data_IF_424758720152
#
_entry.id   IF_424758720152
#
_cell.length_a   1.000
_cell.length_b   1.000
_cell.length_c   1.000
_cell.angle_alpha   90.00
_cell.angle_beta   90.00
_cell.angle_gamma   90.00
#
_symmetry.space_group_name_H-M   'P 1'
#
loop_
_entity.id
_entity.type
_entity.pdbx_description
1 polymer ?
#
# COMPACT_ATOMS: atom_id res chain seq x y z
N UNK A 1 12.20 8.82 -2.07
CA UNK A 1 12.04 7.78 -2.39
C UNK A 1 11.46 8.37 -3.71
N UNK A 2 11.30 7.96 -5.42
CA UNK A 2 11.23 8.59 -6.46
C UNK A 2 9.50 8.02 -6.56
N UNK A 3 8.62 8.50 -6.74
CA UNK A 3 6.79 7.83 -6.77
C UNK A 3 7.52 6.49 -7.87
N UNK A 4 6.31 6.07 -8.09
CA UNK A 4 6.13 5.35 -8.92
C UNK A 4 5.01 6.42 -9.40
N UNK A 5 5.16 6.37 -11.04
CA UNK A 5 4.31 6.91 -11.97
C UNK A 5 3.18 6.58 -11.93
N UNK A 6 2.58 5.93 -11.58
CA UNK A 6 1.21 4.81 -11.14
C UNK A 6 0.85 5.86 -10.38
N UNK A 7 1.31 6.23 -9.30
CA UNK A 7 1.13 6.46 -7.97
C UNK A 7 1.85 7.76 -7.49
N UNK A 8 1.73 8.67 -8.92
CA UNK A 8 2.65 10.25 -8.29
C UNK A 8 1.71 10.84 -7.65
N UNK A 9 0.30 10.66 -7.66
CA UNK A 9 -0.94 11.91 -6.75
C UNK A 9 -1.42 11.05 -5.85
N UNK A 10 -1.21 9.94 -5.56
CA UNK A 10 -1.69 9.17 -4.30
C UNK A 10 -0.46 9.18 -3.02
N UNK A 11 -1.13 9.24 -1.83
CA UNK A 11 -0.33 9.29 -0.46
C UNK A 11 -0.66 8.05 0.10
N UNK A 12 -1.89 7.10 0.08
CA UNK A 12 -1.89 5.94 0.68
C UNK A 12 -1.90 4.78 -0.43
N UNK A 13 -1.05 3.61 -0.55
CA UNK A 13 -0.55 2.31 -1.12
C UNK A 13 -1.37 1.56 -0.39
N UNK A 14 -2.21 0.94 -0.90
CA UNK A 14 -2.70 -0.33 -0.33
C UNK A 14 -1.72 -1.91 -0.78
N UNK A 15 -1.43 -2.81 -0.34
CA UNK A 15 -1.69 -4.28 -0.75
C UNK A 15 -2.54 -5.00 -0.68
N UNK A 16 -2.75 -5.85 -1.79
CA UNK A 16 -4.03 -6.35 -1.84
C UNK A 16 -4.13 -7.86 -1.23
N UNK A 17 -2.52 -8.19 -1.30
CA UNK A 17 -2.13 -9.47 -0.26
C UNK A 17 -2.11 -9.86 1.33
N UNK A 18 -1.60 -8.72 1.42
CA UNK A 18 -1.49 -8.48 3.27
C UNK A 18 -2.68 -7.37 4.06
N UNK A 19 -3.13 -7.02 2.90
CA UNK A 19 -4.10 -5.67 3.63
C UNK A 19 -3.24 -4.87 4.53
N UNK A 20 -2.43 -4.13 4.34
CA UNK A 20 -1.23 -2.83 4.78
C UNK A 20 -1.54 -2.29 3.56
N UNK A 21 -1.67 -0.87 4.44
CA UNK A 21 -1.90 0.31 3.91
C UNK A 21 -0.22 1.13 4.01
N UNK A 22 0.56 1.38 3.18
CA UNK A 22 1.91 2.10 3.08
C UNK A 22 1.16 3.88 2.91
N UNK A 23 1.93 4.31 3.57
CA UNK A 23 2.24 6.08 3.35
C UNK A 23 3.42 5.92 2.79
N UNK A 24 3.39 6.49 1.38
CA UNK A 24 4.20 6.89 0.46
C UNK A 24 5.00 8.44 0.55
N UNK A 25 4.53 9.16 1.22
CA UNK A 25 5.22 10.22 2.22
C UNK A 25 6.01 10.15 3.09
N UNK A 26 5.82 9.49 3.81
CA UNK A 26 6.91 8.86 5.52
C UNK A 26 7.47 7.25 5.88
N UNK A 27 6.85 6.20 3.96
CA UNK A 27 7.96 5.32 4.02
C UNK A 27 8.91 4.71 3.46
N UNK A 28 9.98 4.47 4.39
CA UNK A 28 11.41 4.78 3.73
C UNK A 28 11.73 3.46 3.25
N UNK A 29 11.29 2.26 3.33
CA UNK A 29 11.77 1.15 2.76
C UNK A 29 10.94 1.21 1.45
N UNK A 30 11.64 0.81 0.49
CA UNK A 30 11.61 1.40 -1.20
C UNK A 30 11.32 0.50 -1.56
N UNK A 31 12.19 -1.22 -1.23
CA UNK A 31 12.08 -2.40 -1.82
C UNK A 31 10.45 -3.15 -1.79
N UNK A 32 9.74 -2.52 -0.82
CA UNK A 32 8.19 -2.92 -0.80
C UNK A 32 7.44 -2.66 -1.42
N UNK A 33 7.65 -1.20 -1.51
CA UNK A 33 6.54 -0.43 -2.73
C UNK A 33 7.16 -0.89 -3.92
N UNK A 34 8.59 -0.90 -4.59
CA UNK A 34 8.27 -1.78 -5.89
C UNK A 34 7.92 -2.57 -6.18
N UNK A 35 8.23 -3.46 -4.77
CA UNK A 35 7.81 -4.66 -5.33
C UNK A 35 6.04 -5.21 -5.51
N UNK A 36 5.20 -3.78 -4.45
CA UNK A 36 3.83 -4.33 -4.57
C UNK A 36 3.65 -3.93 -6.04
N UNK A 37 4.34 -2.43 -6.79
CA UNK A 37 3.74 -1.99 -7.56
C UNK A 37 4.25 -3.13 -8.77
N UNK A 38 5.29 -4.11 -9.19
CA UNK A 38 5.95 -4.42 -10.13
C UNK A 38 5.14 -5.91 -9.88
N UNK A 39 4.30 -6.46 -8.57
CA UNK A 39 3.28 -7.39 -9.08
C UNK A 39 2.14 -6.99 -8.84
N UNK A 40 1.82 -5.49 -10.09
CA UNK A 40 0.87 -4.99 -9.76
C UNK A 40 -0.99 -5.51 -9.02
N UNK A 41 -0.30 -5.57 -7.74
CA UNK A 41 -1.09 -5.54 -6.26
C UNK A 41 -1.06 -4.56 -5.23
N UNK A 42 -0.84 -3.76 -6.10
CA UNK A 42 -1.13 -1.85 -5.45
C UNK A 42 -2.65 -1.88 -5.31
N UNK A 43 -3.31 -0.89 -4.68
CA UNK A 43 -4.48 -0.54 -4.84
C UNK A 43 -5.17 1.20 -3.95
N UNK A 44 -5.27 2.05 -4.52
CA UNK A 44 -5.84 3.11 -3.99
C UNK A 44 -6.90 3.20 -3.30
N UNK A 45 -7.10 4.79 -2.61
CA UNK A 45 -8.38 4.42 -2.20
C UNK A 45 -8.96 5.90 -2.43
N UNK A 46 -10.15 6.13 -2.63
CA UNK A 46 -11.14 7.12 -3.20
C UNK A 46 -12.17 7.40 -2.05
N UNK A 47 -12.07 8.74 -1.16
CA UNK A 47 -10.66 9.46 -1.41
C UNK A 47 -9.31 8.84 -0.63
N UNK A 48 -7.99 9.50 -0.97
CA UNK A 48 -7.09 8.98 -0.77
C UNK A 48 -6.87 9.63 0.82
N UNK A 49 -6.86 8.95 1.29
CA UNK A 49 -7.06 9.02 2.72
C UNK A 49 -7.09 7.90 4.24
N UNK A 50 -6.46 8.00 4.81
CA UNK A 50 -6.12 6.51 6.16
C UNK A 50 -7.33 6.23 6.69
N UNK A 51 -8.42 6.65 6.69
CA UNK A 51 -9.88 6.52 7.18
C UNK A 51 -10.21 5.77 6.29
N UNK A 52 -10.41 5.65 4.95
CA UNK A 52 -10.92 5.20 3.86
C UNK A 52 -10.53 4.08 3.88
N UNK A 53 -9.20 3.70 4.19
CA UNK A 53 -7.83 2.90 3.97
C UNK A 53 -8.47 1.85 4.96
N UNK A 54 -8.87 2.09 6.32
CA UNK A 54 -9.18 1.47 7.15
C UNK A 54 -10.66 0.78 7.48
N UNK A 55 -10.99 1.78 6.43
CA UNK A 55 -13.04 1.43 6.47
C UNK A 55 -13.36 0.07 5.28
N UNK A 56 -12.22 -0.01 4.66
CA UNK A 56 -11.78 -1.15 3.42
C UNK A 56 -11.07 -2.40 4.61
N UNK A 57 -10.59 -2.44 5.52
CA UNK A 57 -9.81 -3.17 5.91
C UNK A 57 -8.61 -3.51 5.90
N UNK A 58 -7.61 -2.44 5.71
CA UNK A 58 -6.24 -1.77 5.70
C UNK A 58 -6.10 -1.69 6.97
N UNK A 59 -4.50 -2.49 6.94
CA UNK A 59 -4.05 -1.93 8.32
C UNK A 59 -2.78 -0.83 8.58
N UNK A 60 -2.30 0.31 8.85
CA UNK A 60 -1.71 1.11 8.56
C UNK A 60 -0.21 0.11 9.00
N UNK A 61 0.75 0.05 8.25
CA UNK A 61 2.28 -0.73 8.12
C UNK A 61 2.58 -0.43 8.74
N UNK A 62 3.53 -1.10 9.58
CA UNK A 62 4.85 -0.27 10.78
C UNK A 62 5.91 -1.15 10.70
N UNK A 63 7.50 -1.09 10.71
CA UNK A 63 8.22 -1.17 10.78
C UNK A 63 8.25 -2.79 11.15
N UNK A 64 8.57 -3.49 10.55
CA UNK A 64 8.80 -5.27 10.93
C UNK A 64 7.73 -6.26 11.34
N UNK A 65 6.17 -5.36 10.65
CA UNK A 65 5.08 -6.25 10.76
C UNK A 65 5.44 -7.09 9.81
N UNK A 66 4.37 -8.20 9.36
CA UNK A 66 4.63 -8.84 8.72
C UNK A 66 3.17 -10.15 8.77
N UNK A 67 2.44 -10.08 7.71
CA UNK A 67 0.98 -11.17 7.53
C UNK A 67 1.33 -11.67 6.30
N UNK A 68 0.92 -12.96 6.14
CA UNK A 68 0.37 -13.67 5.45
C UNK A 68 -0.22 -13.32 4.55
N UNK A 69 0.62 -13.89 3.09
CA UNK A 69 0.40 -13.30 1.92
C UNK A 69 -1.11 -13.83 1.35
N UNK A 70 -2.18 -13.44 1.43
CA UNK A 70 -3.28 -13.79 0.29
C UNK A 70 -3.70 -13.52 -0.84
N UNK A 71 -4.14 -15.07 -1.68
CA UNK A 71 -4.42 -14.68 -2.81
C UNK A 71 -5.53 -13.06 -3.21
N UNK A 72 -4.51 -12.21 -3.99
CA UNK A 72 -5.24 -10.68 -4.25
C UNK A 72 -6.43 -11.19 -5.09
N UNK A 73 -7.83 -10.61 -4.52
CA UNK A 73 -9.03 -10.82 -4.86
C UNK A 73 -9.32 -9.90 -6.20
N UNK A 74 -9.85 -10.02 -7.15
CA UNK A 74 -10.11 -9.42 -8.08
C UNK A 74 -11.39 -8.40 -7.72
#
# INVERSE_FOLDING_TARGET
MQRPSRFAHIQFLGDKRTQFVYDLDTWTNTEIIDEIVNNEVGICFAPDTLPEARNRGYTLATVGDSRRHRQPHA
#
